data_IF_678433891237
#
_entry.id   IF_678433891237
#
_cell.length_a   1.000
_cell.length_b   1.000
_cell.length_c   1.000
_cell.angle_alpha   90.00
_cell.angle_beta   90.00
_cell.angle_gamma   90.00
#
_symmetry.space_group_name_H-M   'P 1'
#
loop_
_entity.id
_entity.type
_entity.pdbx_description
1 polymer ?
#
# COMPACT_ATOMS: atom_id res chain seq x y z
N UNK A 1 12.39 7.15 9.56
CA UNK A 1 10.99 7.25 9.75
C UNK A 1 10.73 6.12 10.24
N UNK A 2 11.43 4.81 9.84
CA UNK A 2 10.66 3.15 10.76
C UNK A 2 11.12 3.67 12.08
N UNK A 3 12.18 4.73 13.09
CA UNK A 3 11.71 4.44 14.35
C UNK A 3 10.35 5.29 14.90
N UNK A 4 9.45 6.04 14.01
CA UNK A 4 8.18 6.51 13.88
C UNK A 4 7.13 5.83 13.92
N UNK A 5 7.22 4.76 13.24
CA UNK A 5 6.48 4.02 12.74
C UNK A 5 5.93 2.72 13.74
N UNK A 6 7.90 2.61 14.65
CA UNK A 6 7.64 1.51 15.53
C UNK A 6 6.84 1.31 16.05
N UNK A 7 5.96 0.32 16.78
CA UNK A 7 5.18 0.15 17.54
C UNK A 7 3.75 1.28 17.65
N UNK A 8 3.68 1.70 16.18
CA UNK A 8 2.28 2.36 15.85
C UNK A 8 1.18 1.66 15.35
N UNK A 9 0.21 2.68 14.72
CA UNK A 9 -0.57 2.26 13.50
C UNK A 9 -0.11 3.40 12.36
N UNK A 10 -0.21 3.16 11.75
CA UNK A 10 -0.37 4.46 10.58
C UNK A 10 -1.30 3.94 8.91
N UNK A 11 -1.39 4.96 8.63
CA UNK A 11 -2.31 4.86 6.88
C UNK A 11 -1.16 4.84 5.83
N UNK A 12 -1.85 3.70 4.62
CA UNK A 12 -1.61 4.02 3.41
C UNK A 12 -2.68 4.25 2.46
N UNK A 13 -3.15 5.31 2.20
CA UNK A 13 -4.15 5.75 1.42
C UNK A 13 -3.26 5.84 -0.34
N UNK A 14 -4.38 4.66 -0.89
CA UNK A 14 -4.35 4.35 -2.18
C UNK A 14 -4.88 5.65 -3.22
N UNK A 15 -4.87 6.19 -4.00
CA UNK A 15 -5.65 7.11 -4.83
C UNK A 15 -5.76 6.33 -6.09
N UNK A 16 -7.02 6.11 -7.01
CA UNK A 16 -7.17 5.56 -8.78
C UNK A 16 -7.73 6.34 -9.31
N UNK A 17 -7.09 6.63 -10.77
CA UNK A 17 -8.19 7.56 -11.42
C UNK A 17 -8.48 6.40 -12.75
N UNK A 18 -9.36 6.30 -13.10
CA UNK A 18 -9.86 5.64 -14.56
C UNK A 18 -10.08 6.29 -14.95
N UNK A 19 -10.00 6.63 -16.58
CA UNK A 19 -10.00 7.43 -17.50
C UNK A 19 -10.56 6.21 -18.95
N UNK A 20 -11.33 6.56 -19.34
CA UNK A 20 -11.92 5.76 -20.64
C UNK A 20 -11.15 7.09 -21.64
N UNK A 21 -10.44 6.56 -22.72
CA UNK A 21 -9.60 7.48 -23.59
C UNK A 21 -10.96 7.61 -24.81
N UNK A 22 -11.58 6.47 -24.99
CA UNK A 22 -12.62 6.89 -25.80
C UNK A 22 -13.68 7.56 -25.88
N UNK A 23 -14.50 7.58 -24.67
CA UNK A 23 -15.38 8.53 -24.26
C UNK A 23 -15.09 9.89 -23.49
N UNK A 24 -14.14 9.88 -22.73
CA UNK A 24 -13.50 10.81 -21.80
C UNK A 24 -13.97 10.51 -20.66
N UNK A 25 -14.87 9.27 -19.90
CA UNK A 25 -15.40 9.23 -19.29
C UNK A 25 -14.77 8.59 -17.74
N UNK A 26 -14.67 9.26 -16.85
CA UNK A 26 -13.97 9.38 -15.40
C UNK A 26 -14.34 9.11 -14.30
N UNK A 27 -13.33 8.21 -13.27
CA UNK A 27 -14.45 8.18 -11.71
C UNK A 27 -12.51 7.64 -11.38
N UNK A 28 -12.61 8.66 -10.10
CA UNK A 28 -11.35 8.57 -9.19
C UNK A 28 -11.87 8.23 -7.62
N UNK A 29 -11.34 7.49 -6.94
CA UNK A 29 -11.43 6.75 -5.87
C UNK A 29 -10.44 7.02 -5.04
N UNK A 30 -10.11 6.41 -3.82
CA UNK A 30 -9.15 5.76 -2.67
C UNK A 30 -9.71 5.11 -1.55
N UNK A 31 -8.50 4.20 -1.45
CA UNK A 31 -8.38 3.12 -0.54
C UNK A 31 -7.86 3.33 0.65
N UNK A 32 -7.96 3.22 1.85
CA UNK A 32 -7.45 3.35 3.63
C UNK A 32 -7.13 1.77 3.74
N UNK A 33 -5.47 2.21 4.02
CA UNK A 33 -5.43 0.82 4.53
C UNK A 33 -4.69 1.25 5.85
N UNK A 34 -4.85 0.52 6.97
CA UNK A 34 -4.14 0.63 8.51
C UNK A 34 -3.17 -0.49 8.48
N UNK A 35 -2.02 -0.32 8.68
CA UNK A 35 -0.88 -0.48 8.96
C UNK A 35 -0.29 -0.48 10.39
N UNK A 36 -0.25 -1.80 11.07
CA UNK A 36 0.01 -2.37 12.63
C UNK A 36 1.14 -2.52 12.13
N UNK A 37 2.84 -1.59 13.07
CA UNK A 37 3.84 -2.00 13.42
C UNK A 37 4.03 -2.70 15.10
N UNK A 38 4.74 -4.05 14.85
CA UNK A 38 5.34 -4.09 16.02
C UNK A 38 6.76 -3.08 16.35
N UNK A 39 6.65 -3.74 17.90
CA UNK A 39 8.16 -2.59 18.28
C UNK A 39 9.22 -3.68 17.60
N UNK A 40 10.09 -2.67 16.98
CA UNK A 40 11.39 -2.77 16.16
C UNK A 40 12.58 -2.28 17.03
N UNK A 41 13.58 -3.19 17.39
CA UNK A 41 14.73 -2.85 17.75
C UNK A 41 15.50 -2.02 16.92
N UNK A 42 16.53 -1.21 17.19
CA UNK A 42 17.46 -0.29 16.60
C UNK A 42 18.19 -0.92 15.52
N UNK A 43 18.77 -2.55 16.21
CA UNK A 43 19.67 -3.31 15.35
C UNK A 43 18.76 -3.41 14.21
N UNK A 44 17.51 -4.02 14.26
CA UNK A 44 16.52 -4.66 13.24
C UNK A 44 16.35 -3.09 12.24
N UNK A 45 16.18 -2.18 12.77
CA UNK A 45 16.05 -0.91 11.81
C UNK A 45 17.42 -0.76 11.10
N UNK A 46 18.45 -0.76 11.76
CA UNK A 46 19.32 -0.37 11.06
C UNK A 46 20.26 -1.62 10.10
N UNK A 47 20.21 -3.17 10.71
CA UNK A 47 20.01 -3.98 9.26
C UNK A 47 19.10 -3.97 8.04
N UNK A 48 18.00 -3.41 8.74
CA UNK A 48 16.84 -2.78 7.14
C UNK A 48 17.58 -1.73 5.94
N UNK A 49 18.10 -0.87 7.05
CA UNK A 49 18.80 0.43 6.41
C UNK A 49 19.62 -0.31 5.55
N UNK A 50 20.83 -0.79 6.37
CA UNK A 50 22.11 -2.05 5.44
C UNK A 50 21.66 -2.52 4.27
N UNK A 51 20.45 -3.38 4.31
CA UNK A 51 19.68 -3.66 3.29
C UNK A 51 19.34 -3.35 1.49
N UNK A 52 19.66 -1.76 2.23
CA UNK A 52 18.80 -1.01 0.81
C UNK A 52 17.51 -1.01 0.35
N UNK A 53 16.80 -2.00 0.84
CA UNK A 53 15.38 -1.75 0.78
C UNK A 53 14.37 -0.55 1.11
N UNK A 54 14.82 0.05 2.11
CA UNK A 54 14.50 1.17 2.55
C UNK A 54 14.34 2.32 1.25
N UNK A 55 15.16 2.62 0.41
CA UNK A 55 15.80 3.77 -0.40
C UNK A 55 15.02 4.01 -1.26
N UNK A 56 13.96 3.12 -1.82
CA UNK A 56 12.67 3.57 -3.06
C UNK A 56 11.44 3.49 -2.26
N UNK A 57 11.10 3.30 -1.02
CA UNK A 57 10.04 2.87 -0.68
C UNK A 57 9.76 3.93 0.30
N UNK A 58 7.76 4.38 -0.31
CA UNK A 58 7.56 5.13 0.89
C UNK A 58 7.19 4.79 2.12
N UNK A 59 7.30 6.03 3.25
CA UNK A 59 7.57 5.20 4.77
C UNK A 59 8.91 4.57 4.71
N UNK A 60 9.48 4.57 4.25
CA UNK A 60 10.98 3.81 4.17
C UNK A 60 10.77 1.81 4.79
N UNK A 61 9.49 1.31 4.27
CA UNK A 61 9.71 0.15 3.74
C UNK A 61 8.57 -0.42 2.99
N UNK A 62 9.33 -1.50 2.35
CA UNK A 62 8.35 -2.14 1.68
C UNK A 62 7.76 -3.57 2.05
N UNK A 63 6.22 -3.51 1.98
CA UNK A 63 5.42 -4.81 2.77
C UNK A 63 5.76 -6.17 2.04
N UNK A 64 6.03 -6.23 0.59
CA UNK A 64 6.39 -7.35 0.07
C UNK A 64 7.68 -7.62 0.16
N UNK A 65 8.99 -7.04 0.73
CA UNK A 65 10.04 -7.45 1.26
C UNK A 65 10.60 -7.89 3.02
N UNK A 66 11.99 -7.62 2.96
CA UNK A 66 12.05 -7.70 4.30
C UNK A 66 11.23 -6.80 5.15
N UNK A 67 10.97 -5.85 4.84
CA UNK A 67 10.20 -4.81 5.73
C UNK A 67 8.44 -5.13 6.22
N UNK A 68 7.84 -6.62 5.82
CA UNK A 68 6.73 -7.49 6.22
C UNK A 68 7.22 -7.62 7.21
N UNK A 69 8.24 -7.99 7.73
CA UNK A 69 8.57 -8.70 9.05
C UNK A 69 8.35 -7.67 10.50
N UNK A 70 7.98 -6.35 9.95
CA UNK A 70 7.85 -5.17 10.83
C UNK A 70 5.92 -5.14 11.14
N UNK A 71 5.40 -5.82 9.71
CA UNK A 71 3.92 -5.72 10.44
C UNK A 71 3.56 -6.81 10.75
N UNK A 72 3.13 -6.55 12.26
CA UNK A 72 1.76 -6.93 12.82
C UNK A 72 0.80 -7.42 12.69
N UNK A 73 -0.12 -6.06 11.79
CA UNK A 73 -1.84 -6.76 11.18
C UNK A 73 -1.21 -5.64 10.23
N UNK A 74 -2.44 -6.12 9.16
CA UNK A 74 -3.42 -4.50 8.14
C UNK A 74 -4.95 -4.94 8.45
N UNK A 75 -5.56 -3.50 8.55
CA UNK A 75 -6.70 -3.48 8.24
C UNK A 75 -7.27 -2.70 6.97
N UNK A 76 -7.91 -3.46 6.02
CA UNK A 76 -8.30 -2.79 5.04
C UNK A 76 -7.73 -3.73 3.58
N UNK A 77 -6.89 -3.37 2.33
CA UNK A 77 -7.02 -3.98 1.45
C UNK A 77 -4.98 -4.08 1.46
N UNK A 78 -5.03 -5.02 1.72
CA UNK A 78 -3.40 -5.68 1.29
C UNK A 78 -2.99 -5.10 0.07
N UNK A 79 -3.58 -5.36 -0.83
CA UNK A 79 -3.37 -4.39 -2.34
C UNK A 79 -3.38 -3.32 -2.84
N UNK A 80 -3.88 -2.50 -1.53
CA UNK A 80 -3.82 -1.12 -2.04
C UNK A 80 -2.93 -0.69 -0.79
N UNK A 81 -2.17 -1.11 0.01
CA UNK A 81 -0.71 -1.36 0.91
C UNK A 81 0.88 -1.57 0.20
N UNK A 82 0.37 -2.09 -0.70
CA UNK A 82 1.10 -2.60 -2.03
C UNK A 82 1.41 -1.34 -3.30
N UNK A 83 0.04 -0.71 -3.24
CA UNK A 83 0.00 0.18 -4.73
C UNK A 83 -1.04 0.48 -5.42
N UNK A 84 -1.97 -0.88 -5.15
CA UNK A 84 -3.07 -0.67 -6.32
C UNK A 84 -4.44 -1.74 -5.77
N UNK A 85 -5.88 -1.34 -5.57
CA UNK A 85 -6.39 -1.59 -4.99
C UNK A 85 -7.47 -2.34 -5.61
N UNK A 86 -6.79 -3.73 -6.18
CA UNK A 86 -7.29 -4.98 -7.27
C UNK A 86 -9.33 -5.13 -7.09
N UNK A 87 -9.10 -5.37 -5.89
CA UNK A 87 -10.64 -5.85 -5.76
C UNK A 87 -12.07 -4.04 -6.14
N UNK A 88 -11.68 -3.35 -5.59
CA UNK A 88 -12.09 -2.24 -5.66
C UNK A 88 -11.63 -1.45 -7.64
N UNK A 89 -10.88 -2.10 -7.68
CA UNK A 89 -10.38 -1.55 -9.04
C UNK A 89 -11.62 -2.46 -10.50
N UNK A 90 -11.49 -3.89 -10.04
CA UNK A 90 -12.43 -4.66 -10.64
C UNK A 90 -13.80 -4.58 -11.11
N UNK A 91 -14.42 -3.89 -9.49
CA UNK A 91 -15.63 -3.16 -9.11
C UNK A 91 -15.99 -2.25 -10.24
N UNK A 92 -14.74 -0.86 -10.34
CA UNK A 92 -15.00 -0.40 -11.38
C UNK A 92 -14.62 -0.18 -12.36
N UNK A 93 -14.24 -1.13 -12.76
CA UNK A 93 -13.81 -1.33 -14.19
C UNK A 93 -15.21 -2.21 -14.82
N UNK A 94 -15.76 -3.24 -14.18
CA UNK A 94 -17.25 -3.82 -14.45
C UNK A 94 -18.30 -2.91 -14.41
N UNK A 95 -18.56 -1.66 -13.71
CA UNK A 95 -19.13 -0.20 -14.62
C UNK A 95 -18.96 0.71 -15.07
N UNK A 96 -17.81 0.15 -15.97
CA UNK A 96 -17.01 0.72 -17.34
C UNK A 96 -17.32 0.07 -18.30
N UNK A 97 -18.05 -1.47 -18.04
CA UNK A 97 -18.21 -2.57 -19.11
C UNK A 97 -17.29 -2.87 -19.67
N UNK A 98 -15.68 -3.00 -18.67
CA UNK A 98 -14.75 -3.85 -19.57
C UNK A 98 -14.50 -4.95 -19.70
N UNK A 99 -15.27 -5.74 -19.03
CA UNK A 99 -15.36 -7.66 -18.63
C UNK A 99 -16.51 -8.07 -19.56
N UNK A 100 -17.51 -7.55 -20.63
CA UNK A 100 -18.31 -8.02 -21.27
C UNK A 100 -17.95 -8.52 -22.33
N UNK A 101 -17.74 -10.02 -21.93
CA UNK A 101 -17.86 -11.13 -23.28
C UNK A 101 -19.34 -11.08 -23.49
#
# INVERSE_FOLDING_TARGET
>A
MLTHLSGTCHEIVTGVALVDAGTGRETVWAETTQVYFRELHSTEIDAYILSGEASDMAGAYGIQGRGAAFVRRIEGCYFSAVGLPLASLVEHLSNFQFFNC
#
